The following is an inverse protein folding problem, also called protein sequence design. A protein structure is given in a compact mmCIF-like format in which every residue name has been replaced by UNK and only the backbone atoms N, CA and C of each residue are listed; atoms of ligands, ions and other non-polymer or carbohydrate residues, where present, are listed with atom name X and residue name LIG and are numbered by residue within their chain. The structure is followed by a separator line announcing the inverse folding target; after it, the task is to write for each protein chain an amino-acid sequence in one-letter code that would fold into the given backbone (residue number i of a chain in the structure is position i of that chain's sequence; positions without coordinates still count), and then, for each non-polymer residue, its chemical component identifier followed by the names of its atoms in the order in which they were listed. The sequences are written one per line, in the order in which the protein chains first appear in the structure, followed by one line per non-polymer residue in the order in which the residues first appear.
data_IF_405638527239
#
_entry.id   IF_405638527239
#
_cell.length_a   1.000
_cell.length_b   1.000
_cell.length_c   1.000
_cell.angle_alpha   90.00
_cell.angle_beta   90.00
_cell.angle_gamma   90.00
#
_symmetry.space_group_name_H-M   'P 1'
#
loop_
_entity.id
_entity.type
_entity.pdbx_description
1 polymer ?
#
# COMPACT_ATOMS: atom_id res chain seq x y z
N UNK A 1 -3.60 9.09 -11.76
CA UNK A 1 -3.48 9.29 -11.05
C UNK A 1 -3.52 9.44 -10.27
N UNK A 2 -3.45 9.01 -10.18
CA UNK A 2 -2.94 9.58 -9.24
C UNK A 2 -2.54 9.30 -8.33
N UNK A 3 -1.90 9.49 -7.49
CA UNK A 3 -0.82 8.89 -6.01
C UNK A 3 -2.33 10.36 -5.25
N UNK A 4 -2.44 11.33 -5.46
CA UNK A 4 -3.52 11.85 -4.37
C UNK A 4 -4.83 11.11 -4.04
N UNK A 5 -5.03 9.68 -4.88
CA UNK A 5 -6.05 9.09 -4.41
C UNK A 5 -5.99 8.10 -3.47
N UNK A 6 -4.50 8.32 -2.51
CA UNK A 6 -4.15 6.79 -2.35
C UNK A 6 -4.17 7.26 -0.41
N UNK A 7 -5.15 7.12 0.27
CA UNK A 7 -5.76 7.30 1.24
C UNK A 7 -5.62 6.29 2.38
N UNK A 8 -5.20 6.21 3.86
CA UNK A 8 -5.73 5.49 4.51
C UNK A 8 -6.31 4.71 4.57
N UNK A 9 -6.67 3.16 4.69
CA UNK A 9 -7.81 2.49 4.62
C UNK A 9 -8.14 1.58 3.56
N UNK A 10 -8.01 2.71 2.70
CA UNK A 10 -7.64 2.17 0.86
C UNK A 10 -7.14 0.53 0.73
N UNK A 11 -7.84 -0.20 0.38
CA UNK A 11 -7.18 -1.46 -0.43
C UNK A 11 -6.40 -1.08 -1.45
N UNK A 12 -5.09 -2.04 -1.78
CA UNK A 12 -4.02 -1.79 -3.12
C UNK A 12 -3.32 -3.10 -3.15
N UNK A 13 -3.28 -3.27 -4.27
CA UNK A 13 -2.52 -4.86 -4.71
C UNK A 13 -1.06 -4.45 -5.99
N UNK A 14 -0.02 -4.68 -5.21
CA UNK A 14 1.30 -4.62 -5.87
C UNK A 14 1.35 -5.50 -7.25
N UNK A 15 1.23 -4.44 -8.45
CA UNK A 15 1.58 -5.21 -9.82
C UNK A 15 2.98 -5.66 -10.40
N UNK A 16 3.78 -5.35 -8.81
CA UNK A 16 5.31 -5.81 -9.37
C UNK A 16 5.17 -7.26 -8.36
N UNK A 17 4.53 -7.11 -7.24
CA UNK A 17 4.55 -8.02 -6.43
C UNK A 17 3.09 -8.79 -6.36
N UNK A 18 2.61 -9.20 -6.86
CA UNK A 18 1.13 -10.00 -6.90
C UNK A 18 1.78 -10.89 -5.52
N UNK A 19 2.38 -11.63 -5.35
CA UNK A 19 1.97 -12.46 -4.64
C UNK A 19 2.20 -12.12 -3.21
N UNK A 20 2.38 -10.60 -2.83
CA UNK A 20 2.09 -10.21 -1.61
C UNK A 20 0.16 -9.71 -0.79
N UNK A 21 -0.66 -9.90 -2.32
CA UNK A 21 -2.01 -9.99 -2.04
C UNK A 21 -2.40 -9.21 -2.21
N UNK A 22 -3.11 -8.58 -1.24
CA UNK A 22 -3.71 -7.41 -1.13
C UNK A 22 -3.77 -6.56 0.35
N UNK A 23 -3.33 -5.36 -0.14
CA UNK A 23 -2.68 -4.60 0.89
C UNK A 23 -3.57 -3.55 1.53
N UNK A 24 -3.25 -3.12 2.16
CA UNK A 24 -3.76 -2.17 3.11
C UNK A 24 -3.35 -0.61 3.44
N UNK A 25 -3.50 0.35 3.23
CA UNK A 25 -3.00 1.42 2.99
C UNK A 25 -3.18 1.85 4.30
N UNK A 26 -2.25 1.99 5.20
CA UNK A 26 -1.78 2.24 6.68
C UNK A 26 -1.80 4.17 6.95
N UNK A 27 -0.94 4.68 5.91
CA UNK A 27 -0.62 5.76 6.41
C UNK A 27 -0.52 6.60 4.94
N UNK A 28 -0.19 7.66 4.35
CA UNK A 28 0.17 8.38 3.01
C UNK A 28 -0.08 9.78 3.45
N UNK A 29 1.27 10.28 2.80
CA UNK A 29 1.93 11.60 3.19
C UNK A 29 3.14 12.45 3.09
N UNK A 30 3.94 13.20 2.71
CA UNK A 30 4.99 13.68 2.54
C UNK A 30 5.96 12.94 1.83
N UNK A 31 5.03 12.34 1.11
CA UNK A 31 5.67 11.44 -0.53
C UNK A 31 6.41 10.54 -0.08
N UNK A 32 4.91 9.73 1.35
CA UNK A 32 5.25 8.36 1.22
C UNK A 32 4.26 7.25 1.08
N UNK A 33 4.29 6.14 1.02
CA UNK A 33 2.38 5.43 1.63
C UNK A 33 3.27 4.04 2.21
N UNK A 34 2.61 3.98 3.19
CA UNK A 34 3.05 2.31 4.10
C UNK A 34 1.77 1.67 3.65
N UNK A 35 2.05 0.48 3.22
CA UNK A 35 0.53 -0.44 3.37
C UNK A 35 1.35 -1.96 3.90
N UNK A 36 0.04 -2.34 4.45
CA UNK A 36 0.64 -3.55 4.85
C UNK A 36 -0.04 -5.12 4.84
N UNK A 37 0.29 -5.77 4.39
CA UNK A 37 -0.47 -7.27 3.40
C UNK A 37 -0.42 -7.91 4.49
N UNK A 38 -1.71 -8.27 5.16
CA UNK A 38 -1.67 -9.01 6.37
C UNK A 38 -1.62 -10.38 5.67
N UNK A 39 -1.84 -11.01 5.07
CA UNK A 39 -1.72 -12.27 4.14
C UNK A 39 -0.26 -12.22 4.32
N UNK A 40 0.77 -12.20 4.03
CA UNK A 40 2.02 -12.00 4.38
C UNK A 40 2.72 -11.42 5.49
N UNK A 41 2.10 -10.52 5.90
CA UNK A 41 2.41 -10.57 7.48
C UNK A 41 3.58 -9.38 7.31
N UNK A 42 3.60 -8.56 6.17
CA UNK A 42 4.80 -7.80 5.81
C UNK A 42 4.30 -6.17 5.46
N UNK A 43 5.25 -5.53 5.61
CA UNK A 43 4.71 -3.95 5.38
C UNK A 43 5.94 -3.54 4.69
N UNK A 44 5.82 -2.52 3.26
CA UNK A 44 5.93 -2.32 2.77
C UNK A 44 6.02 -0.53 2.45
N UNK A 45 7.02 0.31 2.42
CA UNK A 45 6.70 1.67 2.28
C UNK A 45 6.69 2.10 1.25
N UNK A 46 6.23 2.73 0.11
CA UNK A 46 6.53 3.42 -1.80
C UNK A 46 6.72 5.37 -1.27
N UNK A 47 7.91 5.49 -2.40
CA UNK A 47 7.63 6.67 -2.56
C UNK A 47 6.87 7.23 -3.49
#
# INVERSE_FOLDING_TARGET
MESDDIKPGQRWVSDAEPELGLGVVMSAGSGRVSILFPAVDDRREYA
#
